data_IF_658502905811
#
_entry.id   IF_658502905811
#
_cell.length_a   1.000
_cell.length_b   1.000
_cell.length_c   1.000
_cell.angle_alpha   90.00
_cell.angle_beta   90.00
_cell.angle_gamma   90.00
#
_symmetry.space_group_name_H-M   'P 1'
#
loop_
_entity.id
_entity.type
_entity.pdbx_description
1 polymer ?
#
# COMPACT_ATOMS: atom_id res chain seq x y z
N UNK A 1 24.29 25.09 -27.35
CA UNK A 1 23.62 23.87 -28.48
C UNK A 1 22.55 24.69 -30.26
N UNK A 2 22.57 25.62 -30.25
CA UNK A 2 22.93 24.94 -32.54
C UNK A 2 22.32 24.09 -32.83
N UNK A 3 21.50 24.66 -32.96
CA UNK A 3 21.13 24.59 -34.61
C UNK A 3 21.79 24.21 -35.27
N UNK A 4 20.80 22.81 -35.52
CA UNK A 4 21.11 21.65 -36.95
C UNK A 4 19.95 21.25 -38.19
N UNK A 5 18.80 22.33 -37.57
CA UNK A 5 17.84 22.03 -38.48
C UNK A 5 17.24 22.60 -39.71
N UNK A 6 18.03 23.59 -40.04
CA UNK A 6 17.73 24.19 -41.40
C UNK A 6 18.38 23.56 -42.43
N UNK A 7 18.98 22.38 -42.65
CA UNK A 7 19.98 22.01 -44.08
C UNK A 7 18.95 20.78 -44.31
N UNK A 8 18.37 20.09 -43.69
CA UNK A 8 17.51 18.63 -43.89
C UNK A 8 16.11 19.05 -44.47
N UNK A 9 15.58 20.71 -44.50
CA UNK A 9 14.45 20.82 -44.98
C UNK A 9 14.75 21.41 -46.86
N UNK A 10 15.76 21.64 -47.06
CA UNK A 10 16.33 21.80 -48.25
C UNK A 10 16.72 20.35 -49.21
N UNK A 11 17.05 19.78 -49.03
CA UNK A 11 17.29 18.29 -49.49
C UNK A 11 16.18 17.60 -49.76
N UNK A 12 14.84 17.62 -49.06
CA UNK A 12 14.15 16.93 -49.19
C UNK A 12 12.85 17.40 -50.37
N UNK A 13 13.29 18.72 -51.08
CA UNK A 13 12.65 19.42 -51.90
C UNK A 13 12.69 19.06 -53.65
N UNK A 14 14.42 18.14 -53.83
CA UNK A 14 14.96 18.20 -55.08
C UNK A 14 14.23 16.50 -55.84
N UNK A 15 14.04 15.85 -54.86
CA UNK A 15 13.85 14.19 -55.40
C UNK A 15 12.39 14.17 -55.82
N UNK A 16 11.50 15.05 -55.53
CA UNK A 16 10.33 14.97 -55.91
C UNK A 16 9.58 15.72 -57.61
N UNK A 17 10.76 16.35 -57.89
CA UNK A 17 10.67 17.38 -59.08
C UNK A 17 11.21 17.17 -60.61
N UNK A 18 11.43 16.02 -60.55
CA UNK A 18 12.02 15.35 -62.01
C UNK A 18 10.81 14.11 -62.66
N UNK A 19 9.81 13.79 -61.99
CA UNK A 19 8.82 12.71 -62.28
C UNK A 19 7.72 13.57 -63.08
N UNK A 20 7.50 14.57 -62.63
CA UNK A 20 6.44 15.38 -63.54
C UNK A 20 6.97 16.29 -64.73
N UNK A 21 7.75 16.19 -65.30
CA UNK A 21 7.66 16.89 -67.07
C UNK A 21 6.50 16.89 -67.68
N UNK A 22 5.54 18.18 -68.08
CA UNK A 22 4.60 17.76 -68.69
C UNK A 22 5.33 17.45 -70.15
N UNK A 23 4.09 16.44 -71.05
CA UNK A 23 5.03 16.08 -71.58
C UNK A 23 4.96 17.20 -73.24
N UNK A 24 5.16 18.27 -72.98
CA UNK A 24 4.96 19.26 -73.88
C UNK A 24 6.45 19.46 -74.34
N UNK A 25 7.53 19.22 -73.42
CA UNK A 25 9.18 19.28 -73.70
C UNK A 25 9.70 18.98 -75.18
N UNK A 26 8.69 17.63 -75.72
CA UNK A 26 9.25 17.25 -76.82
C UNK A 26 9.10 17.87 -78.21
N UNK A 27 7.82 18.75 -77.61
CA UNK A 27 7.79 19.60 -78.97
C UNK A 27 8.72 20.88 -79.26
N UNK A 28 9.31 21.85 -78.46
CA UNK A 28 10.53 22.72 -78.19
C UNK A 28 11.36 22.14 -78.83
N UNK A 29 11.83 20.60 -78.15
CA UNK A 29 13.08 20.13 -78.85
C UNK A 29 13.11 19.98 -80.82
N UNK A 30 11.93 19.87 -81.16
CA UNK A 30 11.64 19.51 -82.53
C UNK A 30 11.78 21.14 -83.41
N UNK A 31 11.56 21.77 -83.08
CA UNK A 31 11.49 22.89 -83.48
C UNK A 31 13.03 23.68 -83.66
N UNK A 32 14.40 22.66 -82.66
CA UNK A 32 15.63 23.50 -82.80
C UNK A 32 16.31 22.84 -84.29
N UNK A 33 15.88 21.63 -84.90
CA UNK A 33 16.80 21.03 -85.79
C UNK A 33 15.96 21.38 -86.79
N UNK A 34 14.93 22.04 -87.53
CA UNK A 34 14.25 22.99 -88.53
C UNK A 34 14.57 24.26 -88.81
N UNK A 35 15.09 24.86 -88.82
CA UNK A 35 15.15 26.30 -89.63
C UNK A 35 14.73 26.68 -91.33
N UNK A 36 13.55 27.16 -90.77
CA UNK A 36 12.91 28.28 -92.33
C UNK A 36 11.95 26.97 -93.29
N UNK A 37 11.01 27.08 -93.55
CA UNK A 37 10.27 28.13 -94.43
C UNK A 37 8.68 28.43 -93.23
N UNK A 38 8.19 29.80 -93.50
CA UNK A 38 8.69 30.80 -94.29
C UNK A 38 6.93 31.21 -94.59
N UNK A 39 6.04 31.66 -93.60
CA UNK A 39 4.93 32.16 -93.66
C UNK A 39 4.48 32.82 -95.18
N UNK A 40 3.75 32.77 -95.53
CA UNK A 40 2.78 34.10 -96.27
C UNK A 40 1.59 33.22 -96.82
N UNK A 41 0.43 33.62 -95.98
CA UNK A 41 -0.72 34.32 -96.90
C UNK A 41 -0.57 35.58 -97.63
N UNK A 42 -0.95 34.98 -99.32
CA UNK A 42 -0.38 36.40 -100.43
C UNK A 42 -1.62 35.76 -101.15
N UNK A 43 -2.68 36.35 -100.98
CA UNK A 43 -3.46 36.90 -102.26
C UNK A 43 -3.00 37.43 -103.30
N UNK A 44 -3.13 37.22 -104.78
CA UNK A 44 -2.15 37.44 -105.60
C UNK A 44 -2.29 36.33 -106.73
N UNK A 45 -3.23 37.01 -107.64
CA UNK A 45 -3.30 35.89 -109.02
C UNK A 45 -1.98 36.39 -109.93
N UNK A 46 -2.70 35.84 -111.58
CA UNK A 46 -1.75 35.87 -112.76
C UNK A 46 -0.84 34.85 -112.90
N UNK A 47 -1.80 34.41 -113.67
CA UNK A 47 -1.27 33.71 -114.88
C UNK A 47 0.22 32.98 -115.30
N UNK A 48 0.37 31.96 -116.03
CA UNK A 48 0.80 31.08 -116.81
C UNK A 48 0.37 30.07 -117.52
N UNK A 49 -0.52 30.21 -117.95
CA UNK A 49 -0.66 30.58 -119.66
C UNK A 49 0.43 30.04 -120.60
N UNK A 50 -0.54 29.23 -121.40
CA UNK A 50 0.14 28.73 -122.64
C UNK A 50 1.41 28.19 -123.16
N UNK A 51 1.75 26.91 -123.47
CA UNK A 51 2.10 27.06 -124.87
C UNK A 51 0.93 25.32 -125.25
N UNK A 52 0.11 25.06 -126.05
CA UNK A 52 0.05 25.60 -127.73
C UNK A 52 1.07 24.69 -128.56
N UNK A 53 0.28 23.83 -128.99
CA UNK A 53 0.63 22.97 -129.94
C UNK A 53 2.02 22.69 -130.41
N UNK A 54 2.12 21.53 -130.55
CA UNK A 54 3.11 20.82 -131.64
C UNK A 54 2.06 19.77 -132.42
N UNK A 55 1.83 19.81 -132.95
CA UNK A 55 1.19 18.89 -134.20
C UNK A 55 2.65 18.44 -135.01
N UNK A 56 2.93 17.25 -134.79
CA UNK A 56 4.28 16.79 -134.92
C UNK A 56 3.81 16.02 -136.12
N UNK A 57 4.00 16.44 -137.51
CA UNK A 57 3.42 15.95 -139.00
C UNK A 57 3.57 14.40 -138.44
N UNK A 58 3.08 13.76 -138.97
CA UNK A 58 3.18 12.39 -139.03
C UNK A 58 4.50 12.07 -140.35
N UNK A 59 5.60 11.96 -140.33
CA UNK A 59 6.37 11.80 -141.11
C UNK A 59 6.51 10.11 -141.83
N UNK A 60 5.05 10.07 -142.48
CA UNK A 60 4.58 8.79 -143.73
C UNK A 60 5.61 8.91 -144.45
N UNK A 61 6.92 8.19 -144.17
CA UNK A 61 8.40 8.31 -145.31
C UNK A 61 8.70 7.27 -144.76
N UNK A 62 8.69 5.85 -144.99
CA UNK A 62 9.19 5.00 -145.59
C UNK A 62 10.11 4.21 -144.50
N UNK A 63 9.91 4.16 -143.19
CA UNK A 63 10.86 3.25 -142.28
C UNK A 63 10.15 1.51 -142.28
N UNK A 64 11.08 0.78 -143.08
CA UNK A 64 10.59 -0.48 -143.35
C UNK A 64 10.45 -1.16 -142.27
N UNK A 65 9.03 -1.99 -142.04
CA UNK A 65 8.22 -3.00 -141.17
C UNK A 65 9.42 -3.81 -140.26
N UNK A 66 10.62 -3.95 -140.43
CA UNK A 66 11.85 -4.37 -139.83
C UNK A 66 12.56 -3.61 -138.94
N UNK A 67 12.26 -2.11 -139.28
CA UNK A 67 13.18 -1.47 -138.77
C UNK A 67 11.94 -1.39 -137.40
N UNK A 68 10.94 -1.71 -137.43
CA UNK A 68 9.58 -0.91 -136.05
C UNK A 68 10.06 -2.73 -135.41
N UNK A 69 9.87 -3.59 -135.87
CA UNK A 69 10.36 -4.94 -135.03
C UNK A 69 11.92 -4.75 -134.14
N UNK A 70 12.77 -4.71 -135.29
CA UNK A 70 13.95 -4.38 -134.20
C UNK A 70 13.73 -3.35 -133.08
N UNK A 71 13.16 -2.28 -132.99
CA UNK A 71 13.05 -1.27 -132.31
C UNK A 71 12.29 -1.74 -131.50
N UNK A 72 11.12 -2.79 -131.41
CA UNK A 72 10.44 -3.07 -130.32
C UNK A 72 10.90 -4.11 -129.50
N UNK A 73 11.83 -5.26 -130.76
CA UNK A 73 12.58 -6.24 -129.92
C UNK A 73 13.35 -5.31 -128.79
N UNK A 74 14.24 -4.12 -129.43
CA UNK A 74 15.47 -3.98 -128.04
C UNK A 74 14.91 -2.99 -126.91
N UNK A 75 13.41 -2.18 -127.33
CA UNK A 75 12.73 -1.77 -126.42
C UNK A 75 11.93 -3.00 -125.51
N UNK A 76 11.74 -4.24 -125.94
CA UNK A 76 11.98 -5.37 -124.66
C UNK A 76 12.55 -5.77 -124.29
N UNK A 77 13.56 -5.80 -124.45
CA UNK A 77 14.89 -6.07 -124.03
C UNK A 77 14.97 -5.32 -122.97
N UNK A 78 15.21 -4.10 -123.14
CA UNK A 78 15.25 -2.87 -122.19
C UNK A 78 14.47 -2.94 -121.20
N UNK A 79 13.29 -3.14 -121.19
CA UNK A 79 11.92 -3.47 -120.24
C UNK A 79 12.11 -4.54 -119.65
N UNK A 80 12.70 -5.37 -120.02
CA UNK A 80 12.90 -7.20 -119.25
C UNK A 80 14.30 -6.69 -118.69
N UNK A 81 15.32 -6.05 -119.06
CA UNK A 81 16.81 -5.90 -117.60
C UNK A 81 16.39 -4.96 -116.81
N UNK A 82 15.14 -3.67 -116.89
CA UNK A 82 14.64 -3.31 -116.24
C UNK A 82 13.68 -3.75 -115.09
N UNK A 83 13.13 -4.38 -115.57
CA UNK A 83 11.97 -5.23 -114.71
C UNK A 83 13.40 -6.12 -114.11
N UNK A 84 14.00 -6.57 -114.24
CA UNK A 84 15.17 -7.50 -113.31
C UNK A 84 15.96 -7.24 -112.80
N UNK A 85 16.62 -5.57 -112.96
CA UNK A 85 16.97 -4.76 -112.01
C UNK A 85 15.99 -4.42 -111.15
N UNK A 86 14.94 -4.08 -111.20
CA UNK A 86 13.64 -3.34 -110.46
C UNK A 86 13.44 -4.86 -109.09
N UNK A 87 13.09 -5.85 -109.98
CA UNK A 87 13.19 -7.20 -108.77
C UNK A 87 14.73 -7.67 -107.65
N UNK A 88 15.66 -7.16 -108.39
CA UNK A 88 16.62 -7.56 -107.73
C UNK A 88 16.67 -6.28 -106.30
N UNK A 89 16.74 -4.88 -106.96
CA UNK A 89 16.72 -4.11 -106.30
C UNK A 89 15.23 -4.25 -104.80
N UNK A 90 13.82 -4.60 -105.30
CA UNK A 90 13.14 -5.21 -104.38
C UNK A 90 13.72 -5.90 -103.72
N UNK A 91 13.92 -7.16 -103.84
CA UNK A 91 14.83 -8.28 -103.20
C UNK A 91 15.84 -7.97 -101.82
N UNK A 92 16.67 -6.76 -102.56
CA UNK A 92 17.66 -6.40 -101.84
C UNK A 92 17.12 -5.81 -100.53
N UNK A 93 15.97 -4.91 -100.72
CA UNK A 93 15.56 -3.60 -100.14
C UNK A 93 14.41 -4.50 -99.34
N UNK A 94 13.68 -5.53 -99.26
CA UNK A 94 13.20 -6.87 -98.27
C UNK A 94 14.12 -7.55 -97.62
N UNK A 95 15.17 -7.88 -98.02
CA UNK A 95 16.57 -8.58 -96.92
C UNK A 95 16.72 -7.70 -96.13
N UNK A 96 17.13 -6.15 -96.35
CA UNK A 96 17.69 -5.19 -95.45
C UNK A 96 16.14 -4.98 -94.43
N UNK A 97 14.77 -4.95 -95.05
CA UNK A 97 13.91 -4.56 -93.96
C UNK A 97 13.44 -5.96 -93.22
N UNK A 98 13.72 -7.15 -93.39
CA UNK A 98 13.84 -8.16 -92.45
C UNK A 98 15.34 -8.42 -91.57
N UNK A 99 16.43 -8.21 -91.86
CA UNK A 99 17.30 -7.32 -91.14
C UNK A 99 17.18 -6.71 -89.92
N UNK A 100 16.27 -5.56 -90.35
CA UNK A 100 15.87 -4.39 -89.55
C UNK A 100 15.02 -5.26 -88.68
N UNK A 101 13.73 -6.04 -89.04
CA UNK A 101 12.86 -6.52 -88.22
C UNK A 101 13.37 -7.15 -87.58
N UNK A 102 14.25 -8.28 -87.68
CA UNK A 102 15.29 -9.20 -86.38
C UNK A 102 15.90 -8.07 -85.68
N UNK A 103 17.03 -7.29 -85.66
CA UNK A 103 17.75 -6.62 -85.16
C UNK A 103 16.40 -5.95 -84.01
N UNK A 104 15.36 -5.28 -84.41
CA UNK A 104 14.65 -4.75 -83.84
C UNK A 104 13.89 -5.67 -82.41
N UNK A 105 13.40 -6.68 -82.84
CA UNK A 105 13.60 -8.08 -81.97
C UNK A 105 14.34 -9.04 -81.48
N UNK A 106 15.43 -8.80 -81.97
CA UNK A 106 16.67 -8.96 -80.60
C UNK A 106 16.64 -7.61 -79.81
N UNK A 107 16.56 -6.75 -80.12
CA UNK A 107 17.06 -5.61 -79.34
C UNK A 107 15.50 -5.52 -77.73
N UNK A 108 14.80 -5.69 -78.87
CA UNK A 108 13.67 -5.59 -77.92
C UNK A 108 13.14 -7.03 -76.76
N UNK A 109 14.25 -8.06 -77.61
CA UNK A 109 14.24 -9.06 -76.62
C UNK A 109 15.20 -8.75 -75.21
N UNK A 110 16.34 -8.06 -75.85
CA UNK A 110 17.56 -7.87 -74.44
C UNK A 110 17.23 -7.14 -73.56
N UNK A 111 15.99 -5.59 -74.19
CA UNK A 111 15.73 -4.67 -73.20
C UNK A 111 14.41 -5.16 -72.31
N UNK A 112 13.38 -6.47 -72.48
CA UNK A 112 12.79 -7.08 -71.34
C UNK A 112 13.67 -8.42 -71.10
N UNK A 113 15.03 -8.44 -71.09
CA UNK A 113 15.43 -9.32 -70.27
C UNK A 113 16.28 -8.67 -69.33
N UNK A 114 16.95 -7.55 -69.64
CA UNK A 114 17.78 -6.69 -68.67
C UNK A 114 16.09 -5.65 -67.53
N UNK A 115 15.26 -5.80 -68.01
CA UNK A 115 14.38 -5.19 -66.98
C UNK A 115 13.58 -6.39 -66.38
N UNK A 116 13.81 -7.40 -66.73
CA UNK A 116 13.52 -8.21 -65.73
C UNK A 116 14.48 -8.88 -64.74
N UNK A 117 15.52 -8.74 -65.24
CA UNK A 117 16.95 -8.85 -64.09
C UNK A 117 17.02 -7.87 -63.09
N UNK A 118 16.75 -6.60 -63.92
CA UNK A 118 16.43 -5.46 -62.76
C UNK A 118 15.90 -5.22 -62.06
N UNK A 119 14.31 -5.88 -62.27
CA UNK A 119 13.33 -6.20 -61.21
C UNK A 119 13.66 -7.41 -60.25
N UNK A 120 14.34 -8.17 -60.89
CA UNK A 120 14.67 -9.45 -59.91
C UNK A 120 15.96 -8.95 -58.45
N UNK A 121 16.60 -8.39 -59.27
CA UNK A 121 17.75 -7.68 -58.11
C UNK A 121 17.00 -6.56 -57.27
N UNK A 122 16.21 -5.37 -57.96
CA UNK A 122 15.45 -4.65 -57.07
C UNK A 122 14.40 -5.39 -55.63
N UNK A 123 13.40 -6.57 -56.18
CA UNK A 123 12.91 -7.21 -55.48
C UNK A 123 13.96 -8.14 -54.16
N UNK A 124 14.50 -8.58 -54.46
CA UNK A 124 15.74 -9.16 -53.68
C UNK A 124 16.52 -8.43 -53.27
N UNK A 125 16.90 -7.21 -53.02
CA UNK A 125 17.22 -5.89 -52.33
C UNK A 125 16.30 -5.97 -51.37
N UNK A 126 14.92 -5.54 -51.72
CA UNK A 126 14.09 -5.04 -50.99
C UNK A 126 13.83 -5.85 -50.06
N UNK A 127 14.06 -7.63 -50.49
CA UNK A 127 13.76 -8.74 -49.55
C UNK A 127 14.72 -8.68 -48.22
N UNK A 128 15.57 -8.69 -48.78
CA UNK A 128 16.96 -8.42 -48.13
C UNK A 128 16.89 -7.40 -46.70
N UNK A 129 16.62 -6.20 -47.35
CA UNK A 129 16.34 -4.62 -46.57
C UNK A 129 15.04 -5.24 -45.42
N UNK A 130 14.35 -5.41 -45.95
CA UNK A 130 12.78 -5.80 -44.83
C UNK A 130 13.66 -6.78 -43.63
N UNK A 131 13.80 -7.89 -44.43
CA UNK A 131 14.82 -9.09 -43.05
C UNK A 131 15.82 -8.60 -42.19
N UNK A 132 16.86 -7.59 -42.74
CA UNK A 132 16.98 -7.14 -41.83
C UNK A 132 16.57 -5.57 -40.90
N UNK A 133 15.80 -5.53 -41.55
CA UNK A 133 14.76 -4.47 -40.24
C UNK A 133 13.76 -5.06 -39.60
N UNK A 134 13.03 -6.11 -40.00
CA UNK A 134 12.29 -7.01 -39.03
C UNK A 134 13.39 -7.62 -37.88
N UNK A 135 14.99 -7.82 -38.05
CA UNK A 135 15.46 -8.47 -37.07
C UNK A 135 16.51 -7.36 -36.15
N UNK A 136 16.25 -6.65 -36.53
CA UNK A 136 17.04 -5.23 -35.53
C UNK A 136 15.42 -4.80 -35.07
N UNK A 137 14.68 -4.49 -34.89
CA UNK A 137 13.35 -4.40 -34.17
C UNK A 137 12.81 -5.65 -33.36
N UNK A 138 13.25 -7.04 -33.91
CA UNK A 138 12.57 -7.93 -32.98
C UNK A 138 14.10 -8.23 -31.87
N UNK A 139 15.07 -7.54 -32.35
CA UNK A 139 16.34 -7.31 -30.86
C UNK A 139 16.39 -6.36 -30.27
N UNK A 140 15.42 -5.35 -30.80
CA UNK A 140 15.31 -4.12 -29.93
C UNK A 140 14.20 -4.40 -29.01
N UNK A 141 13.60 -5.13 -29.22
CA UNK A 141 12.53 -5.97 -28.64
C UNK A 141 12.62 -6.44 -27.51
N UNK A 142 13.40 -7.79 -28.04
CA UNK A 142 13.73 -8.51 -27.09
C UNK A 142 15.03 -7.71 -25.89
N UNK A 143 15.56 -6.82 -25.87
CA UNK A 143 16.31 -5.99 -25.30
C UNK A 143 15.17 -5.26 -24.24
N UNK A 144 14.57 -4.59 -24.81
CA UNK A 144 13.75 -3.87 -23.82
C UNK A 144 12.87 -4.91 -23.01
N UNK A 145 12.27 -5.60 -23.90
CA UNK A 145 11.76 -6.61 -22.93
C UNK A 145 12.64 -7.60 -21.73
N UNK A 146 13.92 -7.40 -21.79
CA UNK A 146 15.25 -7.92 -21.28
C UNK A 146 14.83 -6.74 -20.09
N UNK A 147 14.93 -5.65 -20.15
CA UNK A 147 14.93 -4.72 -19.61
C UNK A 147 14.12 -4.07 -19.13
N UNK A 148 13.07 -4.60 -19.11
CA UNK A 148 11.37 -4.13 -18.53
C UNK A 148 11.40 -5.36 -17.24
N UNK A 149 11.74 -6.91 -17.48
CA UNK A 149 12.00 -8.15 -16.56
C UNK A 149 12.88 -7.72 -15.70
N UNK A 150 14.47 -7.44 -15.75
CA UNK A 150 15.09 -6.60 -15.34
C UNK A 150 14.57 -5.78 -13.96
N UNK A 151 13.92 -4.72 -14.42
CA UNK A 151 13.48 -3.58 -13.37
C UNK A 151 12.33 -3.99 -12.52
N UNK A 152 11.34 -5.16 -12.92
CA UNK A 152 10.04 -5.76 -12.44
C UNK A 152 11.50 -6.53 -11.11
N UNK A 153 11.97 -7.53 -11.86
CA UNK A 153 12.89 -8.26 -10.63
C UNK A 153 13.24 -7.75 -9.80
N UNK A 154 14.10 -6.67 -9.75
CA UNK A 154 14.85 -5.68 -9.03
C UNK A 154 13.92 -5.26 -7.80
N UNK A 155 12.66 -4.50 -8.11
CA UNK A 155 11.70 -3.93 -7.77
C UNK A 155 10.84 -5.29 -6.49
N UNK A 156 10.68 -6.55 -7.34
CA UNK A 156 9.66 -7.62 -6.38
C UNK A 156 11.32 -7.84 -5.34
N UNK A 157 12.73 -7.97 -5.79
CA UNK A 157 13.34 -8.29 -4.84
C UNK A 157 13.16 -7.26 -3.36
N UNK A 158 13.67 -5.77 -3.70
CA UNK A 158 13.07 -4.62 -3.05
C UNK A 158 11.91 -5.25 -1.81
N UNK A 159 10.80 -5.37 -2.58
CA UNK A 159 9.83 -5.45 -1.70
C UNK A 159 9.66 -6.99 -0.81
N UNK A 160 10.26 -7.64 -1.57
CA UNK A 160 10.25 -9.15 -0.36
C UNK A 160 11.56 -8.84 0.42
N UNK A 161 12.82 -7.60 0.28
CA UNK A 161 13.84 -7.39 1.65
C UNK A 161 13.00 -6.86 2.12
N UNK A 162 12.13 -5.68 1.89
CA UNK A 162 11.09 -5.17 2.97
C UNK A 162 10.29 -5.62 3.89
N UNK A 163 9.53 -6.79 2.97
CA UNK A 163 8.71 -7.35 3.70
C UNK A 163 8.91 -8.61 4.63
N UNK A 164 10.49 -9.20 4.56
CA UNK A 164 11.28 -9.91 5.54
C UNK A 164 11.87 -8.69 6.63
N UNK A 165 12.06 -7.60 6.54
CA UNK A 165 12.40 -6.25 7.59
C UNK A 165 11.14 -6.22 8.17
N UNK A 166 10.20 -6.29 7.76
CA UNK A 166 8.81 -5.76 8.05
C UNK A 166 8.43 -6.77 9.15
N UNK A 167 8.75 -8.30 8.65
CA UNK A 167 8.28 -9.36 9.45
C UNK A 167 9.44 -9.57 10.72
N UNK A 168 10.47 -9.54 10.48
CA UNK A 168 11.59 -9.69 11.31
C UNK A 168 11.08 -8.73 12.49
N UNK A 169 10.86 -7.13 12.46
CA UNK A 169 10.47 -6.05 12.93
C UNK A 169 9.25 -6.62 13.97
N UNK A 170 8.07 -7.31 13.09
CA UNK A 170 7.10 -7.31 14.19
C UNK A 170 7.29 -8.62 15.01
N UNK A 171 7.88 -9.73 14.50
CA UNK A 171 8.25 -10.96 15.56
C UNK A 171 8.95 -10.34 16.77
N UNK A 172 10.34 -9.65 16.68
CA UNK A 172 10.73 -8.85 17.41
C UNK A 172 10.11 -8.25 18.91
N UNK A 173 8.78 -7.19 17.83
CA UNK A 173 7.96 -6.82 18.92
C UNK A 173 6.95 -7.19 19.67
N UNK A 174 6.50 -8.60 19.30
CA UNK A 174 6.02 -9.50 19.69
C UNK A 174 6.63 -10.13 20.69
N UNK A 175 8.20 -10.66 20.59
CA UNK A 175 8.90 -10.69 21.83
C UNK A 175 9.11 -10.21 23.01
N UNK A 176 9.33 -9.03 22.33
CA UNK A 176 9.50 -7.94 23.20
C UNK A 176 8.01 -7.82 24.11
N UNK A 177 6.81 -7.61 23.64
CA UNK A 177 6.24 -7.46 24.69
C UNK A 177 5.83 -8.47 25.66
N UNK A 178 5.55 -9.93 24.79
CA UNK A 178 5.86 -11.60 25.54
C UNK A 178 6.77 -11.19 26.86
N UNK A 179 7.74 -10.66 26.73
CA UNK A 179 8.64 -10.38 27.86
C UNK A 179 8.62 -9.67 29.01
N UNK A 180 7.40 -8.13 28.27
CA UNK A 180 7.10 -7.39 29.63
C UNK A 180 5.92 -7.99 29.94
N UNK A 181 4.80 -8.67 29.74
CA UNK A 181 3.94 -9.40 30.25
C UNK A 181 4.60 -10.08 31.26
N UNK A 182 5.51 -11.00 30.99
CA UNK A 182 5.94 -12.12 31.73
C UNK A 182 6.57 -11.35 33.05
N UNK A 183 7.54 -10.21 33.00
CA UNK A 183 7.88 -9.26 33.87
C UNK A 183 6.77 -8.74 34.78
N UNK A 184 5.62 -8.29 33.99
CA UNK A 184 4.61 -7.59 34.76
C UNK A 184 4.09 -8.89 36.11
N UNK A 185 3.77 -10.05 35.50
CA UNK A 185 3.18 -10.88 35.75
C UNK A 185 3.57 -11.43 36.80
N UNK A 186 5.65 -11.49 37.36
CA UNK A 186 6.00 -11.76 38.01
C UNK A 186 6.25 -10.88 39.40
N UNK A 187 6.07 -9.36 38.73
CA UNK A 187 6.06 -8.31 39.79
C UNK A 187 4.92 -8.73 40.72
N UNK A 188 3.72 -8.27 39.23
CA UNK A 188 2.51 -8.73 40.61
C UNK A 188 2.78 -10.17 41.04
N UNK A 189 2.79 -10.74 41.22
CA UNK A 189 3.23 -12.26 42.36
C UNK A 189 3.77 -12.10 43.54
N UNK A 190 4.65 -11.25 43.04
CA UNK A 190 6.11 -10.82 44.29
C UNK A 190 5.48 -9.50 45.06
N UNK A 191 4.76 -8.41 44.20
CA UNK A 191 3.43 -8.04 45.62
C UNK A 191 2.02 -8.28 46.18
N UNK A 192 1.47 -9.47 45.39
CA UNK A 192 0.45 -9.95 46.16
C UNK A 192 1.33 -11.00 47.61
N UNK A 193 2.64 -11.50 47.16
CA UNK A 193 3.36 -12.34 48.31
C UNK A 193 3.77 -11.20 49.60
N UNK A 194 4.22 -9.92 49.24
CA UNK A 194 4.88 -9.23 49.94
C UNK A 194 2.76 -8.24 50.66
N UNK A 195 1.93 -8.07 50.15
CA UNK A 195 1.06 -7.80 50.62
C UNK A 195 0.42 -8.49 51.89
N UNK A 196 0.65 -10.24 51.65
CA UNK A 196 0.09 -11.08 51.93
C UNK A 196 0.59 -11.31 53.82
N UNK A 197 2.31 -11.16 52.97
CA UNK A 197 3.36 -11.57 54.17
C UNK A 197 2.46 -9.85 55.09
N UNK A 198 2.70 -8.49 54.29
CA UNK A 198 2.16 -7.59 55.36
C UNK A 198 1.56 -7.45 56.61
N UNK A 199 0.22 -8.08 55.53
CA UNK A 199 -1.45 -8.52 56.18
C UNK A 199 -1.15 -9.68 57.68
N UNK A 200 -0.44 -10.84 57.35
CA UNK A 200 0.24 -11.57 58.54
C UNK A 200 0.55 -10.88 59.23
N UNK A 201 1.90 -9.88 59.09
CA UNK A 201 2.54 -9.22 60.20
C UNK A 201 1.65 -8.57 61.00
N UNK A 202 0.81 -7.82 60.12
CA UNK A 202 -0.88 -6.84 60.94
C UNK A 202 -1.31 -7.79 62.07
N UNK A 203 -1.90 -8.74 61.26
CA UNK A 203 -2.64 -9.60 62.14
C UNK A 203 -2.40 -10.28 63.40
N UNK A 204 -0.49 -10.59 63.27
CA UNK A 204 0.15 -11.04 64.31
C UNK A 204 0.37 -9.61 65.70
N UNK A 205 0.68 -8.37 64.91
CA UNK A 205 0.64 -7.68 66.03
C UNK A 205 -1.01 -7.15 66.68
N UNK A 206 -1.32 -7.31 65.76
CA UNK A 206 -2.92 -7.25 66.65
C UNK A 206 -3.79 -8.15 67.35
N UNK A 207 -2.84 -9.19 67.71
CA UNK A 207 -3.24 -10.27 68.18
C UNK A 207 -1.91 -10.03 69.18
N UNK A 208 -1.18 -9.58 69.16
CA UNK A 208 0.03 -9.59 70.29
C UNK A 208 -0.65 -8.63 71.22
N UNK A 209 -1.16 -7.25 70.64
CA UNK A 209 -1.68 -6.23 71.22
C UNK A 209 -2.76 -6.54 71.68
N UNK A 210 -3.87 -7.31 71.46
CA UNK A 210 -4.78 -8.02 72.07
C UNK A 210 -4.55 -8.62 73.35
N UNK A 211 -3.42 -9.75 73.30
CA UNK A 211 -2.96 -10.36 74.50
C UNK A 211 -2.11 -9.58 75.66
N UNK A 212 -1.42 -8.50 75.13
CA UNK A 212 -0.96 -7.30 76.10
C UNK A 212 -2.46 -6.58 76.83
N UNK A 213 -3.13 -6.12 76.03
CA UNK A 213 -4.32 -5.65 76.93
C UNK A 213 -5.58 -6.61 77.62
N UNK A 214 -5.54 -7.93 77.70
CA UNK A 214 -6.17 -8.72 78.19
C UNK A 214 -5.17 -9.10 79.54
N UNK A 215 -4.12 -9.23 79.52
CA UNK A 215 -3.32 -9.10 80.51
C UNK A 215 -3.02 -7.49 81.06
N UNK A 216 -3.03 -6.75 80.83
CA UNK A 216 -3.10 -5.42 81.45
C UNK A 216 -4.48 -5.35 82.03
N UNK A 217 -5.46 -5.80 81.47
CA UNK A 217 -7.15 -5.91 82.14
C UNK A 217 -7.43 -6.77 83.05
N UNK A 218 -6.36 -8.08 82.93
CA UNK A 218 -6.06 -9.28 84.22
C UNK A 218 -5.65 -8.48 85.40
N UNK A 219 -4.43 -7.97 85.15
CA UNK A 219 -3.72 -6.92 85.73
C UNK A 219 -4.45 -6.16 86.56
N UNK A 220 -4.64 -5.21 86.30
CA UNK A 220 -6.14 -4.36 86.72
C UNK A 220 -7.05 -5.16 87.66
N UNK A 221 -7.72 -5.87 86.88
CA UNK A 221 -8.70 -6.62 87.79
C UNK A 221 -8.49 -7.28 88.86
N UNK A 222 -7.56 -7.61 88.92
CA UNK A 222 -6.19 -8.67 90.26
C UNK A 222 -5.95 -7.36 91.07
N UNK A 223 -5.61 -6.21 90.90
CA UNK A 223 -5.03 -4.53 91.29
C UNK A 223 -6.39 -4.69 91.95
N UNK A 224 -7.42 -4.47 91.48
CA UNK A 224 -8.87 -3.91 92.15
C UNK A 224 -9.25 -4.59 92.90
N UNK A 225 -9.09 -6.08 92.74
CA UNK A 225 -9.82 -7.21 93.81
C UNK A 225 -8.72 -7.22 95.12
N UNK A 226 -7.78 -6.88 94.86
CA UNK A 226 -6.74 -7.22 96.19
C UNK A 226 -7.08 -6.17 97.64
N UNK A 227 -7.60 -4.67 97.05
CA UNK A 227 -7.95 -3.99 97.91
C UNK A 227 -9.57 -4.20 98.39
N UNK A 228 -10.16 -4.88 97.95
CA UNK A 228 -11.38 -5.14 98.38
C UNK A 228 -11.68 -6.34 98.68
N UNK A 229 -10.98 -7.48 98.52
CA UNK A 229 -10.73 -8.61 99.39
C UNK A 229 -9.95 -8.08 101.29
N UNK A 230 -8.47 -7.08 100.88
CA UNK A 230 -8.47 -6.64 101.99
C UNK A 230 -9.66 -5.96 102.67
N UNK A 231 -10.54 -5.20 102.02
CA UNK A 231 -11.11 -4.95 102.48
C UNK A 231 -12.47 -5.49 103.50
N UNK A 232 -12.79 -6.97 102.82
CA UNK A 232 -13.82 -7.69 102.97
C UNK A 232 -12.75 -8.26 104.13
N UNK A 233 -11.96 -8.65 104.11
CA UNK A 233 -10.76 -9.30 104.99
C UNK A 233 -10.71 -8.35 106.42
N UNK A 234 -10.68 -7.26 106.62
CA UNK A 234 -10.72 -5.99 107.40
C UNK A 234 -12.24 -5.84 107.91
N UNK A 235 -13.01 -6.07 107.35
CA UNK A 235 -14.85 -5.94 107.55
C UNK A 235 -14.94 -7.28 108.47
N UNK A 236 -14.25 -8.63 108.08
CA UNK A 236 -14.72 -9.74 108.66
C UNK A 236 -13.88 -9.76 109.90
N UNK A 237 -12.51 -8.88 109.94
CA UNK A 237 -11.61 -8.64 111.27
C UNK A 237 -12.63 -7.85 112.33
N UNK A 238 -13.15 -6.66 111.91
CA UNK A 238 -13.84 -6.10 112.85
C UNK A 238 -15.53 -6.70 112.74
N UNK A 239 -15.81 -7.36 112.47
CA UNK A 239 -16.91 -7.70 112.62
C UNK A 239 -16.85 -8.79 113.77
N UNK A 240 -15.78 -9.62 113.83
CA UNK A 240 -15.10 -10.87 114.87
C UNK A 240 -14.43 -9.89 116.24
N UNK A 241 -14.04 -8.65 115.92
CA UNK A 241 -13.95 -7.62 117.03
C UNK A 241 -15.02 -6.87 117.75
N UNK A 242 -16.14 -7.09 116.98
CA UNK A 242 -17.39 -6.36 117.02
C UNK A 242 -18.43 -7.24 117.51
N UNK A 243 -18.14 -8.74 117.45
CA UNK A 243 -18.84 -9.56 117.71
C UNK A 243 -17.99 -9.68 119.29
N UNK A 244 -16.75 -9.90 119.47
CA UNK A 244 -16.26 -9.96 120.59
C UNK A 244 -16.84 -8.68 121.90
N UNK A 245 -16.48 -7.39 121.27
CA UNK A 245 -17.20 -6.50 122.47
C UNK A 245 -18.08 -6.35 122.33
N UNK A 246 -19.15 -7.03 121.74
CA UNK A 246 -20.82 -7.33 122.19
C UNK A 246 -20.96 -8.22 122.99
N UNK A 247 -20.04 -9.43 122.82
CA UNK A 247 -20.36 -10.24 124.11
C UNK A 247 -19.72 -9.61 125.60
N UNK A 248 -18.57 -8.84 125.55
CA UNK A 248 -17.93 -7.71 126.74
C UNK A 248 -19.18 -6.56 127.11
N UNK A 249 -20.05 -6.54 126.05
CA UNK A 249 -21.65 -5.65 126.58
C UNK A 249 -22.20 -6.19 127.13
N UNK A 250 -22.42 -7.20 126.54
CA UNK A 250 -23.64 -8.18 127.08
C UNK A 250 -23.51 -8.31 128.57
N UNK A 251 -21.83 -8.94 128.38
CA UNK A 251 -21.32 -9.30 130.05
C UNK A 251 -21.33 -8.17 130.69
N UNK A 252 -21.01 -7.11 130.39
CA UNK A 252 -21.32 -5.36 132.02
C UNK A 252 -22.49 -5.39 131.73
N UNK A 253 -23.40 -5.97 130.94
CA UNK A 253 -24.81 -5.44 131.18
C UNK A 253 -25.62 -6.30 131.69
N UNK A 254 -25.18 -7.86 131.97
CA UNK A 254 -25.37 -8.77 132.87
C UNK A 254 -25.08 -8.41 134.61
N UNK A 255 -24.29 -7.37 134.58
CA UNK A 255 -23.72 -7.52 135.93
C UNK A 255 -24.22 -5.80 136.58
N UNK A 256 -25.47 -6.14 137.32
CA UNK A 256 -25.80 -5.04 138.09
C UNK A 256 -26.21 -3.80 137.75
N UNK A 257 -27.01 -3.05 137.27
CA UNK A 257 -27.10 -1.74 137.28
C UNK A 257 -28.49 -1.50 136.81
N UNK A 258 -29.08 -0.37 137.41
CA UNK A 258 -30.08 -0.43 137.91
C UNK A 258 -31.40 -0.01 136.87
N UNK A 259 -32.74 -0.27 136.89
CA UNK A 259 -34.00 -0.07 136.25
C UNK A 259 -34.43 1.46 136.26
N UNK A 260 -33.76 2.38 136.78
CA UNK A 260 -33.35 3.71 136.61
C UNK A 260 -32.83 4.34 135.54
N UNK A 261 -31.46 3.81 135.31
CA UNK A 261 -30.63 4.04 133.97
C UNK A 261 -31.39 3.93 132.76
N UNK A 262 -32.19 2.88 132.18
CA UNK A 262 -32.81 2.90 131.17
C UNK A 262 -33.98 3.88 130.98
N UNK A 263 -34.90 4.29 132.52
CA UNK A 263 -35.39 5.21 131.94
C UNK A 263 -35.04 6.79 131.69
N UNK A 264 -34.08 6.93 131.97
CA UNK A 264 -32.91 8.34 132.27
C UNK A 264 -32.28 8.63 130.31
N UNK A 265 -32.11 7.57 129.61
CA UNK A 265 -31.46 7.23 128.58
C UNK A 265 -32.75 7.53 127.37
N UNK A 266 -32.09 8.74 126.58
CA UNK A 266 -33.05 9.24 125.37
C UNK A 266 -33.22 8.32 124.42
N UNK A 267 -34.51 8.42 123.72
CA UNK A 267 -35.39 7.80 122.75
C UNK A 267 -33.89 7.45 121.47
N UNK A 268 -33.12 7.88 121.00
CA UNK A 268 -31.63 7.86 120.11
C UNK A 268 -30.88 6.84 120.80
N UNK A 269 -30.62 6.58 122.70
CA UNK A 269 -29.80 6.04 123.04
C UNK A 269 -30.11 4.54 123.14
N UNK A 270 -31.92 4.94 123.49
CA UNK A 270 -32.04 3.41 123.42
C UNK A 270 -32.89 2.47 121.75
N UNK A 271 -32.71 3.54 120.92
CA UNK A 271 -32.70 2.73 120.04
C UNK A 271 -30.93 2.47 119.39
N UNK A 272 -29.78 2.99 119.63
CA UNK A 272 -28.59 2.51 119.04
C UNK A 272 -28.80 1.23 120.30
N UNK A 273 -28.91 1.12 121.50
CA UNK A 273 -28.71 -0.14 122.56
C UNK A 273 -29.92 -0.95 122.02
N UNK A 274 -31.14 -0.86 121.40
CA UNK A 274 -31.68 -2.23 120.91
C UNK A 274 -31.02 -2.60 119.42
N UNK A 275 -30.52 -1.35 118.45
CA UNK A 275 -29.64 -2.08 117.55
C UNK A 275 -28.35 -2.84 118.22
N UNK A 276 -28.23 -3.13 118.94
CA UNK A 276 -26.77 -3.95 119.38
C UNK A 276 -27.29 -5.04 120.04
N UNK A 277 -28.52 -5.07 120.53
CA UNK A 277 -29.54 -6.12 121.20
C UNK A 277 -29.96 -7.35 120.12
N UNK A 278 -29.79 -6.14 118.30
CA UNK A 278 -30.47 -7.48 117.59
C UNK A 278 -32.11 -7.04 117.41
N UNK A 279 -32.63 -6.18 118.19
CA UNK A 279 -33.99 -5.77 117.80
C UNK A 279 -34.16 -4.32 116.57
N UNK A 280 -34.99 -5.04 115.87
CA UNK A 280 -35.09 -4.13 114.71
C UNK A 280 -36.28 -3.00 115.24
N UNK A 281 -35.38 -2.11 115.26
CA UNK A 281 -36.21 -0.84 115.63
C UNK A 281 -37.38 -0.10 114.48
N UNK A 282 -38.58 0.20 114.50
CA UNK A 282 -38.67 0.87 113.61
C UNK A 282 -39.08 2.29 114.16
N UNK A 283 -38.56 3.20 113.21
CA UNK A 283 -38.74 4.65 113.78
C UNK A 283 -39.73 5.21 114.37
N UNK A 284 -40.59 4.31 113.90
CA UNK A 284 -42.00 4.78 114.86
C UNK A 284 -42.42 4.71 116.45
N UNK A 285 -41.54 3.62 117.07
CA UNK A 285 -41.46 3.42 118.48
C UNK A 285 -41.22 4.61 118.99
N UNK A 286 -41.88 4.47 120.06
CA UNK A 286 -42.01 5.64 121.13
C UNK A 286 -40.61 4.84 122.25
N UNK A 287 -40.46 5.69 123.35
CA UNK A 287 -39.53 5.73 123.85
C UNK A 287 -40.10 4.48 124.73
N UNK A 288 -41.52 4.31 125.36
CA UNK A 288 -41.76 3.22 126.50
C UNK A 288 -41.75 1.94 125.57
N UNK A 289 -41.80 1.98 123.88
CA UNK A 289 -42.23 0.98 123.20
C UNK A 289 -40.75 0.10 123.09
N UNK A 290 -39.76 1.06 122.98
CA UNK A 290 -37.97 0.77 122.66
C UNK A 290 -37.53 0.04 124.47
N UNK A 291 -37.94 1.25 125.78
CA UNK A 291 -37.41 -0.43 126.60
C UNK A 291 -38.33 -1.54 126.83
N UNK A 292 -39.56 -1.79 126.38
CA UNK A 292 -39.76 -2.90 126.45
C UNK A 292 -39.03 -3.78 125.51
N UNK A 293 -39.14 -3.42 124.82
CA UNK A 293 -38.46 -4.18 123.44
C UNK A 293 -36.88 -4.40 123.96
N UNK A 294 -35.98 -3.37 124.52
CA UNK A 294 -35.11 -3.69 124.82
C UNK A 294 -34.70 -4.91 126.03
N UNK A 295 -36.00 -4.14 127.50
CA UNK A 295 -35.93 -5.19 127.97
C UNK A 295 -36.38 -6.83 128.02
N UNK A 296 -37.11 -6.94 127.16
CA UNK A 296 -37.55 -8.15 126.64
C UNK A 296 -36.49 -9.43 125.82
N UNK A 297 -35.72 -8.11 125.03
CA UNK A 297 -34.38 -8.84 124.75
C UNK A 297 -33.43 -9.21 125.74
N UNK A 298 -32.79 -8.32 126.02
CA UNK A 298 -32.00 -8.47 127.47
C UNK A 298 -31.96 -9.40 128.34
N UNK A 299 -33.74 -9.76 128.74
CA UNK A 299 -33.69 -10.96 129.58
C UNK A 299 -33.84 -11.89 128.83
N UNK A 300 -33.37 -12.31 127.06
CA UNK A 300 -33.24 -13.26 126.63
C UNK A 300 -32.15 -13.58 126.23
N UNK A 301 -31.12 -12.55 126.32
CA UNK A 301 -29.56 -12.55 125.86
C UNK A 301 -28.93 -12.91 127.91
N UNK A 302 -29.43 -12.90 128.64
CA UNK A 302 -28.98 -13.61 129.30
C UNK A 302 -29.72 -15.02 130.05
#
# INVERSE_FOLDING_TARGET
MARSGAVHWLSEKVTTGVRELPTNVTWVVSQALHPSDGSTDGDGGSAGRATAGERGKLSLTGDSLESRLKRARSASEKAERAEQEALAEASHAKELADAVRRTNEQGRARVRDAKSEAAEDVRRRLEQARERADAMVESERERAQADADAVVGKVGEQFEDELDRSRARAEAAQQRAQEKIADATQRLAQARQLADEAAEAAQAAAEAARRKAEELAAGEVRRRAAPKERRAAEAKAVQKKVAGSGAQVARRLSSGRTEQDLRSMTKAELTDLAGALGVETRSSMNKQQLLRSVRRAARKAA
#
